data_IF_598371368204
#
_entry.id   IF_598371368204
#
_cell.length_a   1.000
_cell.length_b   1.000
_cell.length_c   1.000
_cell.angle_alpha   90.00
_cell.angle_beta   90.00
_cell.angle_gamma   90.00
#
_symmetry.space_group_name_H-M   'P 1'
#
loop_
_entity.id
_entity.type
_entity.pdbx_description
1 polymer ?
#
# COMPACT_ATOMS: atom_id res chain seq x y z
N UNK A 1 -15.87 -14.05 -3.95
CA UNK A 1 -15.59 -12.98 -3.34
C UNK A 1 -14.37 -12.32 -4.35
N UNK A 2 -15.36 -10.95 -4.72
CA UNK A 2 -14.31 -9.81 -5.89
C UNK A 2 -13.42 -8.82 -4.15
N UNK A 3 -12.39 -9.03 -5.12
CA UNK A 3 -11.42 -8.46 -3.80
C UNK A 3 -10.69 -6.79 -5.13
N UNK A 4 -11.35 -5.85 -4.60
CA UNK A 4 -10.74 -4.54 -5.43
C UNK A 4 -9.21 -4.47 -4.58
N UNK A 5 -8.32 -4.73 -5.35
CA UNK A 5 -7.30 -3.98 -4.56
C UNK A 5 -7.09 -2.48 -4.33
N UNK A 6 -6.41 -2.32 -2.88
CA UNK A 6 -5.97 -0.81 -2.64
C UNK A 6 -4.66 -0.56 -3.55
N UNK A 7 -4.95 0.63 -4.66
CA UNK A 7 -3.99 0.96 -5.20
C UNK A 7 -2.36 1.53 -4.94
N UNK A 8 -2.78 2.22 -3.94
CA UNK A 8 -1.78 2.63 -2.59
C UNK A 8 -0.83 1.91 -2.26
N UNK A 9 -1.67 0.89 -2.21
CA UNK A 9 -0.47 -0.13 -1.77
C UNK A 9 0.08 -1.48 -2.43
N UNK A 10 -0.69 -1.56 -4.19
CA UNK A 10 0.06 -2.38 -4.14
C UNK A 10 1.85 -2.51 -4.63
N UNK A 11 2.55 -3.23 -4.53
CA UNK A 11 3.93 -3.43 -4.81
C UNK A 11 4.28 -3.02 -6.16
N UNK A 12 5.67 -2.09 -5.96
CA UNK A 12 6.18 -1.64 -7.70
C UNK A 12 5.59 -0.32 -7.83
N UNK A 13 4.97 0.36 -7.56
CA UNK A 13 4.15 1.54 -7.85
C UNK A 13 4.19 2.13 -9.26
N UNK A 14 3.49 0.65 -10.22
CA UNK A 14 3.51 0.05 -11.31
C UNK A 14 2.50 1.58 -12.00
N UNK A 15 2.88 2.19 -13.23
CA UNK A 15 1.95 3.20 -14.02
C UNK A 15 0.60 2.58 -14.72
N UNK A 16 -0.46 3.06 -14.93
CA UNK A 16 -1.32 2.81 -15.82
C UNK A 16 -0.53 1.62 -17.16
N UNK A 17 -1.55 1.14 -17.39
CA UNK A 17 -1.05 0.11 -18.69
C UNK A 17 -1.78 0.25 -19.81
N UNK A 18 -2.02 1.20 -20.60
CA UNK A 18 -2.89 1.31 -21.44
C UNK A 18 -2.02 1.84 -22.83
N UNK A 19 -0.70 2.84 -22.72
CA UNK A 19 -0.12 2.97 -23.45
C UNK A 19 1.22 1.65 -23.49
N UNK A 20 1.72 1.76 -24.89
CA UNK A 20 2.93 0.65 -24.73
C UNK A 20 4.05 1.51 -24.21
N UNK A 21 5.05 1.02 -23.74
CA UNK A 21 6.24 1.70 -22.66
C UNK A 21 7.19 1.70 -24.44
N UNK A 22 7.84 3.08 -23.77
CA UNK A 22 8.79 3.56 -25.15
C UNK A 22 10.07 2.83 -25.02
N UNK A 23 10.54 2.94 -25.79
CA UNK A 23 12.08 2.25 -26.21
C UNK A 23 13.34 3.18 -24.80
N UNK A 24 13.31 4.58 -24.74
CA UNK A 24 14.03 5.01 -23.83
C UNK A 24 13.71 5.41 -22.30
N UNK A 25 12.44 4.95 -22.42
CA UNK A 25 12.26 4.44 -20.87
C UNK A 25 13.27 3.62 -19.95
N UNK A 26 13.94 4.45 -19.45
CA UNK A 26 15.12 3.98 -18.58
C UNK A 26 15.27 3.91 -17.02
N UNK A 27 14.57 4.24 -16.53
CA UNK A 27 14.15 4.31 -15.25
C UNK A 27 12.85 2.89 -15.53
N UNK A 28 12.80 2.41 -14.03
CA UNK A 28 11.67 1.75 -13.26
C UNK A 28 10.17 2.17 -13.36
N UNK A 29 10.34 3.97 -13.12
CA UNK A 29 8.97 4.60 -13.49
C UNK A 29 9.08 5.77 -14.34
N UNK A 30 10.00 5.29 -15.34
CA UNK A 30 10.06 6.64 -16.68
C UNK A 30 8.89 6.38 -17.54
N UNK A 31 7.96 7.20 -17.37
CA UNK A 31 6.93 7.13 -18.43
C UNK A 31 5.66 6.82 -18.34
N UNK A 32 4.77 7.48 -19.24
CA UNK A 32 3.19 7.34 -18.93
C UNK A 32 2.73 5.55 -18.99
N UNK A 33 3.32 4.52 -19.18
CA UNK A 33 3.24 3.11 -19.35
C UNK A 33 4.59 2.70 -19.23
N UNK A 34 4.19 1.57 -18.26
CA UNK A 34 6.06 0.28 -18.36
C UNK A 34 5.07 -0.99 -19.07
N UNK A 35 4.12 -1.01 -19.29
CA UNK A 35 3.95 -1.70 -20.25
C UNK A 35 3.56 -1.98 -21.74
N UNK A 36 3.71 -3.30 -22.61
CA UNK A 36 3.84 -3.26 -23.58
C UNK A 36 2.42 -3.22 -24.47
N UNK A 37 1.24 -3.85 -23.39
CA UNK A 37 0.03 -4.25 -24.28
C UNK A 37 -0.95 -5.65 -23.14
N UNK A 38 -2.09 -5.58 -23.01
CA UNK A 38 -2.40 -7.05 -22.20
C UNK A 38 -2.77 -8.12 -23.18
N UNK A 39 -3.16 -9.19 -22.24
CA UNK A 39 -3.39 -10.63 -22.72
C UNK A 39 -4.15 -11.02 -22.07
N UNK A 40 -5.34 -11.64 -22.72
CA UNK A 40 -6.30 -12.68 -22.00
C UNK A 40 -6.44 -13.46 -23.48
N UNK A 41 -7.80 -14.63 -22.83
CA UNK A 41 -8.42 -15.30 -24.10
C UNK A 41 -9.86 -14.50 -23.99
N UNK A 42 -10.39 -13.80 -25.29
CA UNK A 42 -11.70 -13.55 -25.69
C UNK A 42 -12.47 -14.58 -25.18
N UNK A 43 -12.61 -15.59 -25.41
CA UNK A 43 -13.40 -16.95 -25.15
C UNK A 43 -13.57 -16.90 -23.82
N UNK A 44 -12.81 -16.60 -22.92
CA UNK A 44 -12.65 -16.86 -21.08
C UNK A 44 -14.21 -16.03 -20.95
N UNK A 45 -15.04 -17.22 -19.88
CA UNK A 45 -16.39 -16.93 -19.85
C UNK A 45 -16.67 -15.71 -19.24
N UNK A 46 -15.80 -14.63 -18.18
CA UNK A 46 -15.70 -13.60 -17.76
C UNK A 46 -15.76 -12.39 -18.71
N UNK A 47 -15.67 -13.06 -20.18
CA UNK A 47 -15.68 -12.01 -21.42
C UNK A 47 -16.85 -11.75 -22.13
N UNK A 48 -17.72 -13.03 -21.55
CA UNK A 48 -19.29 -13.18 -22.18
C UNK A 48 -20.07 -11.89 -22.63
N UNK A 49 -20.31 -10.94 -22.16
CA UNK A 49 -20.69 -9.73 -22.11
C UNK A 49 -19.86 -8.67 -22.18
N UNK A 50 -18.49 -8.80 -22.47
CA UNK A 50 -17.80 -7.63 -22.58
C UNK A 50 -16.73 -7.94 -23.98
N UNK A 51 -16.88 -7.29 -25.56
CA UNK A 51 -15.74 -7.87 -26.28
C UNK A 51 -14.91 -7.56 -26.23
N UNK A 52 -14.22 -8.13 -25.53
CA UNK A 52 -12.88 -8.64 -25.29
C UNK A 52 -12.08 -9.03 -26.60
N UNK A 53 -10.34 -8.54 -26.62
CA UNK A 53 -9.44 -9.18 -27.45
C UNK A 53 -8.25 -8.85 -27.14
N UNK A 54 -7.20 -10.04 -27.25
CA UNK A 54 -6.24 -10.59 -27.07
C UNK A 54 -4.72 -9.39 -26.61
N UNK A 55 -5.32 -7.88 -27.17
CA UNK A 55 -4.54 -7.06 -27.13
C UNK A 55 -5.43 -5.86 -26.81
N UNK A 56 -4.43 -4.64 -26.61
CA UNK A 56 -4.80 -3.34 -25.83
C UNK A 56 -5.39 -2.69 -27.42
N UNK A 57 -6.56 -1.77 -27.62
CA UNK A 57 -6.99 -0.88 -28.35
C UNK A 57 -7.73 -0.34 -27.66
N UNK A 58 -8.88 0.74 -28.40
CA UNK A 58 -9.81 1.72 -27.54
C UNK A 58 -10.92 1.47 -26.92
N UNK A 59 -11.01 0.38 -26.94
CA UNK A 59 -12.05 -0.59 -26.01
C UNK A 59 -12.02 -0.65 -24.30
N UNK A 60 -10.14 -0.77 -24.42
CA UNK A 60 -9.74 -0.80 -23.37
C UNK A 60 -9.43 0.49 -22.53
N UNK A 61 -9.38 1.66 -23.45
CA UNK A 61 -8.87 2.95 -22.76
C UNK A 61 -9.54 3.16 -21.04
N UNK A 62 -10.72 3.47 -20.92
CA UNK A 62 -11.13 3.52 -19.61
C UNK A 62 -11.30 2.76 -18.63
N UNK A 63 -10.73 1.48 -18.79
CA UNK A 63 -10.58 -0.23 -18.17
C UNK A 63 -9.25 0.67 -17.60
N UNK A 64 -8.21 0.21 -18.70
CA UNK A 64 -6.62 0.78 -18.65
C UNK A 64 -5.96 1.73 -18.01
N UNK A 65 -6.70 3.42 -17.64
CA UNK A 65 -6.29 4.09 -17.76
C UNK A 65 -6.44 4.40 -16.23
N UNK A 66 -7.27 3.51 -15.51
CA UNK A 66 -7.17 3.70 -13.88
C UNK A 66 -6.97 2.40 -13.34
N UNK A 67 -6.77 1.64 -13.72
CA UNK A 67 -5.62 0.44 -13.62
C UNK A 67 -4.63 0.31 -13.05
N UNK A 68 -4.14 -0.06 -12.00
CA UNK A 68 -2.71 -0.67 -11.52
C UNK A 68 -2.67 -2.31 -11.70
N UNK A 69 -1.30 -2.50 -12.26
CA UNK A 69 -1.27 -4.03 -12.34
C UNK A 69 -0.82 -4.31 -11.16
N UNK A 70 -1.04 -5.71 -10.54
CA UNK A 70 -0.66 -6.73 -9.69
C UNK A 70 0.81 -7.20 -10.38
N UNK A 71 1.71 -7.14 -9.01
CA UNK A 71 3.12 -8.04 -9.87
C UNK A 71 2.80 -9.49 -8.84
N UNK A 72 2.14 -10.22 -9.35
CA UNK A 72 2.54 -11.69 -9.08
C UNK A 72 3.73 -12.26 -9.32
N UNK A 73 4.36 -11.94 -9.64
CA UNK A 73 5.74 -12.98 -9.76
C UNK A 73 7.17 -11.55 -10.14
N UNK A 74 8.23 -12.00 -9.63
CA UNK A 74 9.43 -11.06 -10.35
C UNK A 74 10.44 -11.56 -10.04
N UNK A 75 11.68 -11.27 -10.45
CA UNK A 75 12.86 -12.19 -10.17
C UNK A 75 13.78 -11.61 -8.43
N UNK A 76 13.48 -12.83 -7.69
CA UNK A 76 13.72 -13.37 -6.47
C UNK A 76 12.92 -12.68 -5.50
N UNK A 77 11.65 -12.77 -5.88
CA UNK A 77 10.67 -13.14 -4.83
C UNK A 77 10.48 -14.38 -4.46
N UNK A 78 10.68 -14.21 -2.96
CA UNK A 78 10.62 -14.87 -1.62
C UNK A 78 9.07 -15.74 -2.17
N UNK A 79 7.87 -14.69 -2.22
CA UNK A 79 6.87 -15.52 -2.52
C UNK A 79 6.19 -14.98 -3.48
N UNK A 80 5.28 -15.92 -4.26
CA UNK A 80 4.96 -15.40 -5.18
C UNK A 80 3.90 -16.31 -5.80
N UNK A 81 2.96 -15.96 -6.73
CA UNK A 81 2.34 -16.82 -7.17
C UNK A 81 2.59 -17.88 -8.14
N UNK A 82 2.14 -19.17 -8.51
CA UNK A 82 2.67 -20.49 -8.96
C UNK A 82 2.94 -19.89 -10.34
N UNK A 83 4.59 -20.35 -10.92
CA UNK A 83 5.14 -20.17 -12.12
C UNK A 83 4.30 -20.61 -13.55
N UNK A 84 3.15 -21.55 -13.73
CA UNK A 84 2.26 -22.12 -13.87
C UNK A 84 0.68 -20.98 -14.53
N UNK A 85 0.74 -20.42 -12.93
CA UNK A 85 -0.18 -19.60 -13.34
C UNK A 85 -0.09 -18.92 -13.88
N UNK A 86 -1.82 -18.33 -15.08
CA UNK A 86 -1.74 -17.57 -15.90
C UNK A 86 -3.39 -16.84 -15.81
N UNK A 87 -3.25 -15.47 -15.54
CA UNK A 87 -3.85 -14.33 -14.73
C UNK A 87 -5.06 -14.52 -16.00
N UNK A 88 -5.80 -14.34 -15.45
CA UNK A 88 -7.53 -13.93 -16.65
C UNK A 88 -7.04 -12.49 -17.53
N UNK A 89 -6.49 -11.29 -16.73
CA UNK A 89 -6.45 -10.75 -17.62
C UNK A 89 -4.68 -9.96 -17.15
N UNK A 90 -3.77 -10.15 -17.85
CA UNK A 90 -2.87 -10.18 -17.67
C UNK A 90 -2.14 -8.81 -18.37
N UNK A 91 -1.33 -7.60 -17.78
CA UNK A 91 -0.67 -6.86 -18.33
C UNK A 91 0.61 -7.45 -18.69
N UNK A 92 1.53 -6.95 -19.83
CA UNK A 92 2.50 -7.73 -20.36
C UNK A 92 3.20 -6.46 -20.13
N UNK A 93 4.67 -6.79 -18.61
CA UNK A 93 5.23 -5.94 -18.11
C UNK A 93 6.10 -5.43 -19.24
N UNK A 94 7.24 -4.61 -18.90
CA UNK A 94 8.11 -3.98 -20.52
C UNK A 94 9.35 -5.48 -20.30
N UNK A 95 9.87 -5.10 -21.04
CA UNK A 95 10.98 -6.01 -21.74
C UNK A 95 12.62 -6.21 -20.71
N UNK A 96 12.33 -5.03 -20.05
CA UNK A 96 13.57 -4.64 -18.60
C UNK A 96 13.33 -5.69 -17.58
N UNK A 97 12.24 -6.00 -17.41
CA UNK A 97 12.44 -6.51 -15.75
C UNK A 97 11.53 -7.72 -15.95
N UNK A 98 10.16 -7.93 -16.88
CA UNK A 98 9.53 -8.99 -17.45
C UNK A 98 8.67 -9.61 -16.29
N UNK A 99 8.39 -9.26 -15.23
CA UNK A 99 7.46 -8.97 -13.71
C UNK A 99 6.20 -9.82 -14.79
N UNK A 100 5.62 -10.64 -14.10
CA UNK A 100 4.17 -11.34 -14.43
C UNK A 100 3.62 -10.59 -13.77
N UNK A 101 2.79 -9.47 -14.76
CA UNK A 101 1.51 -8.91 -13.67
C UNK A 101 -0.12 -9.25 -14.10
N UNK A 102 -1.20 -8.84 -12.94
CA UNK A 102 -1.99 -9.24 -13.61
C UNK A 102 -2.63 -7.89 -13.63
N UNK A 103 -4.25 -7.94 -13.94
CA UNK A 103 -5.02 -6.42 -13.81
C UNK A 103 -6.73 -7.45 -13.04
N UNK A 104 -6.54 -8.67 -13.67
CA UNK A 104 -7.38 -9.92 -13.09
C UNK A 104 -6.84 -11.41 -12.89
N UNK A 105 -6.92 -11.83 -12.00
CA UNK A 105 -7.05 -12.99 -11.22
C UNK A 105 -7.90 -13.63 -10.37
N UNK A 106 -8.03 -15.30 -10.96
CA UNK A 106 -8.73 -15.87 -9.94
C UNK A 106 -8.25 -17.07 -9.39
N UNK A 107 -8.41 -17.27 -7.68
CA UNK A 107 -7.82 -18.46 -7.29
C UNK A 107 -8.87 -18.95 -6.34
N UNK A 108 -8.52 -20.33 -6.02
CA UNK A 108 -9.09 -20.58 -4.67
C UNK A 108 -8.29 -20.20 -3.26
N UNK A 109 -9.07 -19.67 -2.74
CA UNK A 109 -8.41 -19.35 -1.32
C UNK A 109 -9.43 -19.35 -0.14
N UNK A 110 -8.27 -20.25 1.09
CA UNK A 110 -9.02 -20.88 2.15
C UNK A 110 -10.51 -21.51 1.71
N UNK A 111 -11.91 -21.72 1.80
CA UNK A 111 -12.86 -22.60 1.72
C UNK A 111 -13.65 -21.99 0.40
N UNK A 112 -13.47 -20.43 -0.09
CA UNK A 112 -13.81 -20.25 -1.21
C UNK A 112 -12.97 -19.91 -2.72
N UNK A 113 -13.93 -19.06 -3.11
CA UNK A 113 -13.07 -18.75 -4.29
C UNK A 113 -12.64 -17.06 -4.24
N UNK A 114 -12.07 -16.55 -5.26
CA UNK A 114 -11.47 -15.18 -4.50
C UNK A 114 -11.20 -14.69 -6.26
N UNK A 115 -11.59 -13.40 -7.03
CA UNK A 115 -11.29 -12.73 -7.85
C UNK A 115 -10.56 -11.65 -7.35
N UNK A 116 -9.41 -11.39 -7.67
CA UNK A 116 -8.62 -9.78 -7.23
C UNK A 116 -8.48 -9.30 -8.71
N UNK A 117 -8.59 -7.76 -8.39
CA UNK A 117 -8.85 -6.71 -9.73
C UNK A 117 -7.71 -5.61 -8.86
N UNK A 118 -6.85 -5.45 -10.32
CA UNK A 118 -6.21 -4.21 -9.95
C UNK A 118 -6.90 -3.21 -11.14
N UNK A 119 -7.99 -3.33 -11.18
CA UNK A 119 -9.21 -2.47 -12.22
C UNK A 119 -9.91 -1.79 -11.27
N UNK A 120 -10.01 -0.35 -11.27
CA UNK A 120 -11.13 0.67 -10.53
C UNK A 120 -12.29 0.37 -10.87
N UNK A 121 -13.28 -0.04 -10.53
CA UNK A 121 -14.96 -0.23 -10.56
C UNK A 121 -15.15 0.51 -9.70
N UNK A 122 -14.99 1.33 -9.12
CA UNK A 122 -15.43 3.08 -8.14
C UNK A 122 -15.81 4.24 -8.82
N UNK A 123 -14.75 4.16 -9.70
CA UNK A 123 -14.47 5.60 -9.93
C UNK A 123 -15.28 6.12 -10.98
N UNK A 124 -16.23 7.03 -11.27
CA UNK A 124 -16.69 7.87 -12.08
C UNK A 124 -17.27 6.99 -13.23
N UNK A 125 -18.01 5.43 -12.67
CA UNK A 125 -18.21 4.60 -13.32
C UNK A 125 -19.54 5.38 -14.37
N UNK A 126 -20.51 6.39 -13.85
CA UNK A 126 -21.22 6.75 -14.79
C UNK A 126 -20.88 7.09 -16.35
N UNK A 127 -19.59 7.55 -16.27
CA UNK A 127 -18.71 7.55 -17.99
C UNK A 127 -18.08 7.23 -18.56
N UNK A 128 -17.88 5.79 -17.68
CA UNK A 128 -16.82 4.86 -17.82
C UNK A 128 -17.81 3.62 -18.28
N UNK A 129 -18.18 3.42 -20.09
CA UNK A 129 -19.01 2.48 -20.26
C UNK A 129 -18.54 1.06 -20.36
N UNK A 130 -17.05 0.59 -20.73
CA UNK A 130 -16.54 -0.31 -21.13
C UNK A 130 -15.70 -0.70 -19.73
N UNK A 131 -15.70 0.27 -19.07
CA UNK A 131 -15.40 -0.17 -17.55
C UNK A 131 -16.72 -0.60 -16.98
N UNK A 132 -17.67 -0.15 -17.06
CA UNK A 132 -19.00 -0.65 -16.57
C UNK A 132 -19.67 -2.08 -16.76
N UNK A 133 -19.27 -2.21 -18.28
CA UNK A 133 -19.91 -3.25 -18.81
C UNK A 133 -18.86 -4.91 -18.88
N UNK A 134 -17.70 -4.81 -18.52
CA UNK A 134 -16.28 -5.19 -17.73
C UNK A 134 -17.06 -5.87 -16.56
N UNK A 135 -17.60 -5.04 -15.80
CA UNK A 135 -17.81 -5.19 -14.32
C UNK A 135 -19.24 -6.06 -14.37
N UNK A 136 -20.06 -5.58 -15.64
CA UNK A 136 -20.92 -6.51 -15.36
C UNK A 136 -20.94 -8.10 -15.64
N UNK A 137 -20.33 -8.27 -17.05
CA UNK A 137 -19.32 -9.71 -17.14
C UNK A 137 -18.67 -10.03 -15.83
N UNK A 138 -17.98 -9.83 -15.69
CA UNK A 138 -17.53 -10.16 -14.27
C UNK A 138 -18.50 -10.57 -13.17
N UNK A 139 -19.46 -9.65 -12.80
CA UNK A 139 -19.94 -10.42 -11.89
C UNK A 139 -20.94 -11.13 -11.99
N UNK A 140 -21.32 -11.63 -13.51
CA UNK A 140 -21.96 -12.43 -14.21
C UNK A 140 -21.47 -13.49 -13.98
N UNK A 141 -20.18 -13.72 -14.33
CA UNK A 141 -19.31 -14.95 -14.63
C UNK A 141 -19.00 -15.44 -13.08
N UNK A 142 -18.57 -14.41 -11.72
CA UNK A 142 -18.34 -14.61 -10.55
C UNK A 142 -19.55 -15.73 -10.28
N UNK A 143 -21.20 -15.13 -10.58
CA UNK A 143 -22.02 -15.68 -9.93
C UNK A 143 -22.46 -17.12 -10.68
N UNK A 144 -21.94 -17.66 -11.52
CA UNK A 144 -21.91 -18.86 -12.77
C UNK A 144 -21.56 -19.85 -12.12
N UNK A 145 -21.74 -21.22 -12.43
CA UNK A 145 -21.13 -22.15 -12.00
C UNK A 145 -19.88 -22.32 -12.93
N UNK A 146 -19.68 -21.56 -13.63
CA UNK A 146 -18.08 -21.20 -14.46
C UNK A 146 -16.59 -20.77 -13.52
N UNK A 147 -17.04 -19.81 -12.70
CA UNK A 147 -16.63 -19.19 -11.99
C UNK A 147 -16.16 -20.47 -11.11
N UNK A 148 -14.60 -21.22 -11.09
CA UNK A 148 -13.63 -22.56 -10.84
C UNK A 148 -12.19 -22.50 -10.95
N UNK A 149 -12.21 -21.12 -10.21
CA UNK A 149 -10.53 -21.51 -10.34
C UNK A 149 -9.81 -22.74 -9.82
N UNK A 150 -9.15 -22.80 -10.85
CA UNK A 150 -8.33 -24.61 -10.24
C UNK A 150 -7.23 -24.18 -9.13
N UNK A 151 -6.29 -23.01 -9.28
CA UNK A 151 -5.20 -23.25 -8.73
C UNK A 151 -5.45 -22.76 -6.96
N UNK A 152 -4.85 -23.25 -6.26
CA UNK A 152 -5.34 -22.84 -4.64
C UNK A 152 -4.01 -22.00 -4.07
N UNK A 153 -3.99 -21.22 -3.46
CA UNK A 153 -2.77 -19.93 -2.79
C UNK A 153 -3.04 -19.80 -1.61
N UNK A 154 -2.27 -19.80 -0.61
CA UNK A 154 -2.33 -19.43 0.99
C UNK A 154 -2.50 -17.98 0.90
N UNK A 155 -2.48 -17.28 1.98
CA UNK A 155 -2.74 -15.72 2.19
C UNK A 155 -1.41 -15.25 2.04
N UNK A 156 -0.01 -15.29 2.42
CA UNK A 156 1.02 -15.07 1.67
C UNK A 156 1.30 -14.54 0.36
N UNK A 157 0.94 -15.44 -0.14
CA UNK A 157 0.56 -15.36 -1.60
C UNK A 157 0.04 -14.49 -2.10
N UNK A 158 -1.78 -14.34 -1.64
CA UNK A 158 -2.44 -13.25 -1.78
C UNK A 158 -2.21 -12.31 -1.54
N UNK A 159 -1.65 -11.93 -0.58
CA UNK A 159 -0.92 -10.80 -0.09
C UNK A 159 0.11 -10.01 -0.52
N UNK A 160 1.00 -10.91 -1.06
CA UNK A 160 2.27 -10.83 -1.99
C UNK A 160 1.93 -9.86 -3.27
N UNK A 161 0.85 -9.94 -3.40
CA UNK A 161 0.31 -8.31 -4.48
C UNK A 161 0.76 -6.94 -3.85
N UNK A 162 0.89 -6.72 -2.68
CA UNK A 162 1.03 -5.34 -1.75
C UNK A 162 2.34 -5.10 -1.52
N UNK A 163 2.85 -4.28 -1.49
CA UNK A 163 4.01 -3.72 -1.29
C UNK A 163 4.01 -4.12 0.13
N UNK A 164 5.14 -3.82 0.89
CA UNK A 164 5.00 -3.81 2.54
C UNK A 164 4.79 -2.54 2.76
N UNK A 165 3.60 -1.91 3.66
CA UNK A 165 3.06 -0.93 3.86
C UNK A 165 4.05 0.01 3.41
N UNK A 166 3.43 1.20 2.95
CA UNK A 166 4.62 1.97 2.69
C UNK A 166 4.75 3.04 4.46
N UNK A 167 5.48 3.63 4.72
CA UNK A 167 5.67 4.19 5.82
C UNK A 167 6.28 5.52 5.62
N UNK A 168 5.64 6.81 5.33
CA UNK A 168 5.67 8.22 5.06
C UNK A 168 6.83 8.54 5.74
N UNK A 169 7.16 8.07 7.09
CA UNK A 169 8.54 8.29 7.66
C UNK A 169 9.71 8.17 7.34
N UNK A 170 9.52 6.52 6.90
CA UNK A 170 10.26 5.57 6.12
C UNK A 170 10.70 6.23 4.95
N UNK A 171 9.94 6.86 3.99
CA UNK A 171 10.52 7.24 3.07
C UNK A 171 10.85 8.66 2.90
N UNK A 172 10.38 9.40 4.53
CA UNK A 172 11.39 10.35 4.67
C UNK A 172 12.44 10.52 4.90
N UNK A 173 13.51 9.23 5.03
CA UNK A 173 14.55 8.91 5.37
C UNK A 173 15.01 9.13 7.10
N UNK A 174 13.52 8.76 8.03
CA UNK A 174 13.59 8.97 9.33
C UNK A 174 14.39 7.91 10.07
N UNK A 175 14.75 8.21 10.93
CA UNK A 175 15.99 7.92 12.22
C UNK A 175 15.21 7.92 13.51
N UNK A 176 15.52 6.75 14.32
CA UNK A 176 15.06 6.87 15.38
C UNK A 176 16.47 8.01 16.37
N UNK A 177 16.50 9.21 17.09
CA UNK A 177 17.62 9.90 18.05
C UNK A 177 17.67 8.61 19.40
N UNK A 178 18.67 8.35 19.56
CA UNK A 178 18.69 7.69 20.93
C UNK A 178 18.96 8.88 21.95
N UNK A 179 18.34 8.73 23.24
CA UNK A 179 18.17 10.13 24.09
C UNK A 179 19.36 9.59 24.90
N UNK A 180 19.99 8.58 25.02
CA UNK A 180 21.08 7.75 25.65
C UNK A 180 22.05 7.67 25.03
N UNK A 181 23.22 7.34 25.02
CA UNK A 181 24.45 7.10 23.85
C UNK A 181 24.95 5.50 23.98
N UNK A 182 23.78 5.27 24.60
CA UNK A 182 24.02 3.31 24.82
C UNK A 182 22.69 2.86 23.80
N UNK A 183 22.38 3.57 23.20
CA UNK A 183 21.26 3.03 22.12
C UNK A 183 21.88 2.11 21.02
N UNK A 184 22.05 1.30 21.04
CA UNK A 184 22.93 0.29 19.77
C UNK A 184 21.05 -0.30 18.75
N UNK A 185 20.44 1.05 18.68
CA UNK A 185 19.23 0.67 18.17
C UNK A 185 19.51 0.78 16.27
N UNK A 186 19.60 -0.55 16.25
CA UNK A 186 19.47 -0.61 14.91
C UNK A 186 17.91 -0.65 14.36
N UNK A 187 17.35 0.77 14.30
CA UNK A 187 15.74 0.58 13.40
C UNK A 187 15.31 -0.32 12.30
N UNK A 188 14.91 -2.20 12.74
CA UNK A 188 14.55 -2.41 11.97
C UNK A 188 12.52 -2.28 11.85
N UNK A 189 11.88 -1.72 13.12
CA UNK A 189 10.56 -2.19 13.61
C UNK A 189 9.55 -1.09 13.59
N UNK A 190 10.32 0.30 14.00
CA UNK A 190 9.44 1.49 14.09
C UNK A 190 8.54 2.12 13.49
N UNK A 191 9.31 1.95 12.29
CA UNK A 191 8.82 2.75 10.88
C UNK A 191 8.88 2.01 9.83
N UNK A 192 9.28 0.56 9.74
CA UNK A 192 9.57 -0.28 8.82
C UNK A 192 8.30 -1.05 7.62
N UNK A 193 7.07 -0.23 7.43
CA UNK A 193 6.89 -0.94 6.94
C UNK A 193 5.70 -2.00 7.61
N UNK A 194 5.89 -2.67 8.50
CA UNK A 194 5.18 -4.25 8.57
C UNK A 194 4.56 -4.09 10.05
N UNK A 195 3.42 -4.12 9.97
CA UNK A 195 2.75 -3.84 11.32
C UNK A 195 2.63 -5.20 11.95
N UNK A 196 3.06 -6.45 11.79
CA UNK A 196 3.44 -7.54 12.15
C UNK A 196 4.60 -7.48 13.10
N UNK A 197 5.99 -6.64 12.99
CA UNK A 197 7.26 -6.20 13.48
C UNK A 197 6.90 -5.46 14.73
N UNK A 198 7.42 -5.96 16.02
CA UNK A 198 7.03 -4.81 17.89
C UNK A 198 8.63 -3.88 17.71
N UNK A 199 8.46 -3.14 17.71
CA UNK A 199 9.64 -2.14 18.00
C UNK A 199 8.86 -2.41 19.54
N UNK A 200 10.05 -2.40 20.49
CA UNK A 200 10.12 -2.90 21.99
C UNK A 200 11.10 -1.63 22.57
N UNK A 201 10.32 -0.78 23.56
CA UNK A 201 11.13 0.23 24.22
C UNK A 201 12.23 -0.24 25.25
N UNK A 202 13.61 0.26 25.15
CA UNK A 202 14.69 -0.17 26.48
C UNK A 202 14.04 -0.50 27.35
N UNK A 203 14.72 -1.21 28.19
CA UNK A 203 14.71 -1.35 30.03
C UNK A 203 14.82 0.43 30.40
N UNK A 204 15.14 0.91 29.80
CA UNK A 204 15.61 2.30 30.35
C UNK A 204 14.60 3.32 29.76
N UNK A 205 13.83 2.92 28.94
CA UNK A 205 12.48 3.95 29.01
C UNK A 205 11.36 2.99 29.35
N UNK A 206 11.60 2.56 30.11
CA UNK A 206 10.11 1.37 30.88
C UNK A 206 9.53 2.89 31.63
N UNK A 207 10.04 3.61 32.17
CA UNK A 207 9.14 4.90 32.81
C UNK A 207 9.53 6.18 31.95
N UNK A 208 8.23 6.77 31.90
CA UNK A 208 7.74 7.77 31.15
C UNK A 208 8.80 8.95 30.43
N UNK A 209 8.89 7.73 29.22
CA UNK A 209 9.74 7.72 28.21
C UNK A 209 9.50 8.64 26.96
N UNK A 210 10.88 9.16 25.38
CA UNK A 210 10.04 9.47 24.39
C UNK A 210 10.73 8.75 23.44
N UNK A 211 9.78 8.83 22.06
CA UNK A 211 10.10 7.89 21.37
C UNK A 211 11.12 9.49 20.09
N UNK A 212 11.75 9.49 20.07
CA UNK A 212 12.74 11.16 19.27
C UNK A 212 12.81 10.39 17.58
N UNK A 213 12.62 11.04 16.91
CA UNK A 213 12.65 10.95 15.39
C UNK A 213 13.24 12.22 14.47
N UNK A 214 14.46 11.72 14.03
CA UNK A 214 14.95 12.79 13.02
C UNK A 214 14.72 12.23 11.73
N UNK A 215 14.35 13.02 10.83
CA UNK A 215 13.29 13.14 9.28
C UNK A 215 14.03 13.57 8.59
N UNK A 216 15.38 12.75 7.68
CA UNK A 216 16.19 13.54 6.81
C UNK A 216 15.80 14.51 5.92
N UNK A 217 14.25 14.08 5.38
CA UNK A 217 13.35 14.96 4.29
C UNK A 217 12.95 15.86 4.88
N UNK A 218 12.50 16.78 5.93
CA UNK A 218 11.32 16.95 6.15
C UNK A 218 9.97 17.47 5.26
N UNK A 219 8.82 16.96 5.49
CA UNK A 219 7.63 16.66 5.06
C UNK A 219 6.30 17.30 5.76
N UNK A 220 5.73 18.14 5.02
CA UNK A 220 4.68 18.66 5.58
C UNK A 220 3.53 18.13 6.24
N UNK A 221 3.18 17.82 7.53
CA UNK A 221 2.21 16.53 7.75
C UNK A 221 1.10 17.37 8.86
N UNK A 222 0.41 16.75 8.55
CA UNK A 222 -1.18 16.98 9.07
C UNK A 222 -1.09 16.72 10.79
N UNK A 223 -0.49 15.07 11.02
CA UNK A 223 -0.91 14.36 12.05
C UNK A 223 0.21 13.19 12.11
N UNK A 224 -0.03 12.17 12.88
CA UNK A 224 0.59 10.80 13.11
C UNK A 224 -0.17 9.74 13.00
N UNK A 225 0.07 8.26 12.64
CA UNK A 225 -0.60 7.42 12.80
C UNK A 225 0.56 6.46 13.81
N UNK A 226 0.04 5.97 14.78
CA UNK A 226 0.16 4.99 15.51
C UNK A 226 -0.30 3.77 15.94
N UNK A 227 0.63 2.65 15.55
CA UNK A 227 -0.08 1.36 16.07
C UNK A 227 0.42 0.48 17.13
N UNK A 228 -0.15 0.14 17.98
CA UNK A 228 0.42 -0.88 19.37
C UNK A 228 -0.53 -1.58 19.98
N UNK A 229 0.12 -2.86 20.03
CA UNK A 229 -1.02 -3.98 20.44
C UNK A 229 -0.92 -4.01 22.12
N UNK A 230 -0.26 -2.93 22.20
CA UNK A 230 -0.66 -2.36 24.31
C UNK A 230 -2.15 -2.60 24.42
N UNK A 231 -2.54 -3.01 25.58
CA UNK A 231 -4.40 -2.65 25.53
C UNK A 231 -4.24 -1.56 25.79
N UNK A 232 -3.59 -0.63 26.89
CA UNK A 232 -3.88 0.69 27.01
C UNK A 232 -2.66 1.46 26.93
N UNK A 233 -2.88 2.45 26.38
CA UNK A 233 -1.80 3.57 25.45
C UNK A 233 -2.23 4.82 26.53
N UNK A 234 -0.86 5.09 26.89
CA UNK A 234 -0.44 6.48 27.89
C UNK A 234 -0.62 7.63 27.04
N UNK A 235 -1.20 8.65 28.29
CA UNK A 235 -1.24 10.03 27.07
C UNK A 235 -0.12 10.24 26.76
N UNK A 236 -0.62 10.82 25.35
CA UNK A 236 1.02 11.26 24.21
C UNK A 236 0.81 13.30 24.47
N UNK A 237 2.38 13.22 24.49
CA UNK A 237 2.57 14.90 24.21
C UNK A 237 3.28 14.62 22.80
N UNK A 238 3.32 15.22 21.75
CA UNK A 238 4.06 15.64 20.55
C UNK A 238 4.68 17.23 20.60
N UNK A 239 5.92 16.79 20.34
CA UNK A 239 7.35 18.35 20.08
C UNK A 239 7.80 18.02 18.83
N UNK A 240 8.03 19.29 18.31
CA UNK A 240 8.80 19.32 17.54
C UNK A 240 9.72 20.23 17.35
N UNK A 241 11.01 19.82 16.69
CA UNK A 241 12.60 21.25 16.93
C UNK A 241 12.83 21.31 15.21
N UNK A 242 13.13 22.52 15.91
CA UNK A 242 14.03 22.70 13.92
C UNK A 242 15.93 22.03 14.10
N UNK A 243 16.22 21.44 15.29
CA UNK A 243 17.61 21.55 15.80
C UNK A 243 18.09 20.26 16.69
N UNK A 244 16.75 19.97 17.06
CA UNK A 244 16.96 18.76 17.84
C UNK A 244 16.95 18.54 19.58
N UNK A 245 17.27 20.38 19.84
CA UNK A 245 17.43 20.72 20.84
C UNK A 245 15.98 21.11 21.60
N UNK A 246 15.98 22.36 20.89
CA UNK A 246 14.83 23.18 21.68
C UNK A 246 13.32 22.66 21.13
N UNK A 247 12.47 22.39 21.77
CA UNK A 247 11.21 21.77 21.57
C UNK A 247 10.24 22.61 21.85
N UNK A 248 8.75 22.61 20.89
CA UNK A 248 7.78 23.01 21.11
C UNK A 248 6.90 22.20 20.93
N UNK A 249 6.02 22.10 22.10
CA UNK A 249 4.66 21.61 21.72
C UNK A 249 4.21 21.67 20.66
N UNK A 250 3.55 20.36 20.27
CA UNK A 250 2.57 20.43 18.71
C UNK A 250 0.83 20.47 19.49
N UNK A 251 -0.06 21.03 19.77
CA UNK A 251 -1.32 20.93 19.82
C UNK A 251 -2.24 20.27 18.63
N UNK A 252 -2.98 19.21 19.30
CA UNK A 252 -3.50 18.26 18.37
C UNK A 252 -4.88 17.65 19.58
N UNK A 253 -5.96 17.33 18.70
CA UNK A 253 -7.31 16.92 19.40
C UNK A 253 -6.89 15.01 18.91
N UNK A 254 -7.27 14.92 20.20
CA UNK A 254 -7.33 12.88 20.78
C UNK A 254 -8.06 12.54 21.51
N UNK A 255 -9.17 11.81 21.14
CA UNK A 255 -9.85 10.73 22.60
C UNK A 255 -8.69 10.03 23.38
N UNK A 256 -9.80 9.18 24.15
CA UNK A 256 -9.30 7.98 24.90
C UNK A 256 -8.24 7.31 23.97
N UNK A 257 -6.61 7.04 24.14
CA UNK A 257 -5.89 6.55 22.76
C UNK A 257 -6.45 4.81 23.77
N UNK A 258 -6.40 4.23 23.14
CA UNK A 258 -6.73 2.62 23.34
C UNK A 258 -5.85 1.87 22.17
N UNK A 259 -5.83 0.19 22.78
CA UNK A 259 -4.83 -0.30 21.96
C UNK A 259 -5.66 -0.67 20.77
N UNK A 260 -4.76 -0.61 19.56
CA UNK A 260 -4.73 -0.91 18.00
C UNK A 260 -4.18 0.30 17.42
N UNK A 261 -4.76 1.10 16.05
CA UNK A 261 -4.66 2.18 15.27
C UNK A 261 -4.82 3.03 16.08
N UNK A 262 -4.29 3.87 16.85
CA UNK A 262 -4.42 5.55 17.21
C UNK A 262 -4.18 6.69 16.26
N UNK A 263 -4.90 7.63 15.46
CA UNK A 263 -4.59 9.00 14.89
C UNK A 263 -4.62 10.59 15.71
N UNK A 264 -3.33 10.46 15.08
CA UNK A 264 -3.28 12.10 16.61
C UNK A 264 -3.29 12.88 14.65
N UNK A 265 -4.66 13.90 15.07
CA UNK A 265 -4.66 15.29 13.47
C UNK A 265 -4.24 16.40 14.81
N UNK A 266 -2.60 16.99 14.45
CA UNK A 266 -2.64 18.24 14.26
C UNK A 266 -3.21 19.30 14.37
N UNK A 267 -3.47 20.29 14.86
CA UNK A 267 -4.70 21.35 14.62
C UNK A 267 -4.13 22.31 13.73
N UNK A 268 -2.85 22.35 13.29
CA UNK A 268 -1.58 23.18 12.14
C UNK A 268 -0.96 21.98 11.46
N UNK A 269 -0.50 22.13 10.58
CA UNK A 269 0.32 21.65 9.57
C UNK A 269 1.89 21.91 9.90
N UNK A 270 2.33 21.07 10.44
CA UNK A 270 3.92 21.20 10.57
C UNK A 270 4.84 20.52 9.56
N UNK A 271 5.89 21.33 9.51
CA UNK A 271 7.25 20.58 8.37
C UNK A 271 8.21 20.69 9.51
N UNK A 272 9.00 19.61 10.29
CA UNK A 272 9.59 19.62 11.71
C UNK A 272 10.92 18.47 11.25
N UNK A 273 11.89 18.77 10.84
CA UNK A 273 12.74 17.84 10.86
C UNK A 273 13.15 16.87 12.46
N UNK A 274 12.41 17.47 13.23
CA UNK A 274 12.73 16.35 14.51
C UNK A 274 11.81 16.29 15.16
N UNK A 275 10.78 15.35 15.45
CA UNK A 275 9.66 14.97 16.66
C UNK A 275 9.93 14.20 18.07
N UNK A 276 9.05 14.56 18.55
CA UNK A 276 9.63 13.73 19.88
C UNK A 276 7.82 13.08 20.72
N UNK A 277 7.83 12.50 20.40
CA UNK A 277 6.80 11.43 21.35
C UNK A 277 6.80 11.11 22.52
N UNK A 278 6.20 12.04 23.77
CA UNK A 278 6.46 11.63 24.75
C UNK A 278 5.17 10.78 25.10
N UNK A 279 5.62 9.92 26.17
CA UNK A 279 3.91 9.46 26.35
C UNK A 279 4.35 9.37 28.47
N UNK A 280 3.27 9.68 28.74
CA UNK A 280 3.34 9.91 30.54
C UNK A 280 3.69 9.08 31.46
N UNK A 281 3.35 7.83 31.11
CA UNK A 281 3.54 6.95 32.11
C UNK A 281 4.76 5.77 31.84
N UNK A 282 4.36 4.98 30.77
CA UNK A 282 5.09 3.89 29.49
C UNK A 282 5.35 4.25 28.13
N UNK A 283 6.43 4.47 27.61
CA UNK A 283 6.40 3.73 26.45
C UNK A 283 5.64 2.22 25.83
N UNK A 284 4.79 2.43 25.65
CA UNK A 284 4.18 1.13 24.48
C UNK A 284 5.46 0.51 23.99
N UNK A 285 4.80 -0.93 23.54
CA UNK A 285 5.46 -1.45 22.25
C UNK A 285 4.61 -0.82 21.46
N UNK A 286 5.70 -0.70 20.31
CA UNK A 286 4.80 -0.09 19.31
C UNK A 286 4.89 -0.90 17.74
N UNK A 287 4.23 -0.99 17.23
CA UNK A 287 4.06 -1.82 15.93
C UNK A 287 4.18 -0.87 14.72
N UNK A 288 3.71 0.24 14.65
CA UNK A 288 4.10 0.46 13.57
C UNK A 288 4.05 2.27 13.67
N UNK A 289 4.67 3.10 13.51
CA UNK A 289 4.02 4.61 13.77
C UNK A 289 5.16 5.41 12.27
N UNK A 290 3.51 6.03 11.91
CA UNK A 290 3.80 6.79 10.72
C UNK A 290 3.37 8.44 10.87
N UNK A 291 3.82 9.21 9.60
CA UNK A 291 2.97 10.66 9.75
C UNK A 291 1.85 10.70 8.26
N UNK A 292 1.20 11.35 8.60
CA UNK A 292 -0.05 11.78 7.34
C UNK A 292 0.67 13.21 7.06
N UNK A 293 0.61 13.08 5.34
CA UNK A 293 1.05 14.39 4.69
C UNK A 293 0.01 15.21 4.76
N UNK A 294 0.40 16.69 5.11
CA UNK A 294 -0.76 17.43 4.99
C UNK A 294 -1.22 17.74 3.28
N UNK A 295 -0.39 17.57 2.48
CA UNK A 295 -0.98 17.51 1.42
C UNK A 295 -1.35 15.92 0.39
N UNK A 296 -1.33 15.04 1.53
CA UNK A 296 -2.45 13.79 0.91
C UNK A 296 -3.77 14.44 1.75
N UNK A 297 -4.75 14.74 0.42
CA UNK A 297 -5.48 15.65 0.20
C UNK A 297 -6.62 14.00 1.47
N UNK A 298 -7.48 14.39 1.60
CA UNK A 298 -8.86 13.62 1.77
C UNK A 298 -9.57 13.51 0.57
N UNK A 299 -9.60 12.64 0.26
CA UNK A 299 -10.59 12.45 -0.90
C UNK A 299 -11.84 12.26 -0.01
N UNK A 300 -12.60 13.00 0.59
CA UNK A 300 -13.71 13.23 0.68
C UNK A 300 -14.20 14.31 -0.40
N UNK A 301 -15.53 13.99 -0.81
CA UNK A 301 -16.14 14.53 -2.29
C UNK A 301 -16.76 13.22 -2.96
#
# INVERSE_FOLDING_TARGET
MLWLTDHSKLKGELPTSFASMYWTAFGLNEGESMTNSIFCDPKHPLFRYFPAEMHTNWQWWDVLKYAVPMILDEYGAKTAFPKSYQPVLQAIDSWKVNRKLALLAEVKYAKGKLMISGIDFTTDMKSRVATRQLYFSLLQYMNSPEFNPQVEVDKETVLSVYGKPENNLKNAGAAIIPENAHDDIINSGLFDGDNSTIWEPDSTQKNAGAVCVHIKKPVRMKGLTFLSPAKVIPAIIVFQSADGVHWEQITFTSSQLTGGKQVLLFDEAIMSPYLKISFKTFVPPIAELDCIYADALPIEG
#
